data_IF_301336976563
#
_entry.id   IF_301336976563
#
_cell.length_a   1.000
_cell.length_b   1.000
_cell.length_c   1.000
_cell.angle_alpha   90.00
_cell.angle_beta   90.00
_cell.angle_gamma   90.00
#
_symmetry.space_group_name_H-M   'P 1'
#
loop_
_entity.id
_entity.type
_entity.pdbx_description
1 polymer ?
#
# COMPACT_ATOMS: atom_id res chain seq x y z
N UNK A 1 -0.85 -23.79 -9.83
CA UNK A 1 -0.41 -24.22 -8.79
C UNK A 1 -0.65 -25.87 -8.47
N UNK A 2 -1.73 -26.18 -9.20
CA UNK A 2 -1.98 -28.09 -9.06
C UNK A 2 -0.62 -28.67 -9.95
N UNK A 3 -0.13 -28.39 -10.74
CA UNK A 3 0.85 -29.38 -11.35
C UNK A 3 2.24 -29.17 -10.17
N UNK A 4 2.37 -28.16 -10.09
CA UNK A 4 3.25 -28.04 -8.49
C UNK A 4 2.90 -28.67 -7.40
N UNK A 5 1.95 -29.40 -7.26
CA UNK A 5 1.27 -29.99 -6.16
C UNK A 5 1.80 -31.23 -6.17
N UNK A 6 1.03 -31.71 -7.69
CA UNK A 6 1.67 -32.85 -8.27
C UNK A 6 2.86 -33.69 -7.94
N UNK A 7 3.90 -32.58 -8.55
CA UNK A 7 5.38 -32.86 -7.97
C UNK A 7 5.61 -32.91 -7.59
N UNK A 8 5.39 -32.29 -6.09
CA UNK A 8 6.33 -32.43 -4.84
C UNK A 8 5.17 -33.87 -4.26
N UNK A 9 4.18 -34.32 -4.78
CA UNK A 9 4.44 -35.84 -4.26
C UNK A 9 4.47 -36.78 -4.54
N UNK A 10 5.23 -36.75 -6.04
CA UNK A 10 5.72 -37.57 -6.95
C UNK A 10 7.19 -37.99 -6.47
N UNK A 11 7.83 -36.76 -5.63
CA UNK A 11 9.15 -36.61 -5.75
C UNK A 11 9.42 -37.62 -4.03
N UNK A 12 10.30 -38.94 -4.21
CA UNK A 12 10.85 -39.97 -3.28
C UNK A 12 12.11 -40.02 -2.91
N UNK A 13 12.09 -40.59 -2.06
CA UNK A 13 13.97 -40.62 -1.57
C UNK A 13 13.62 -40.56 -0.16
N UNK A 14 14.53 -40.51 0.67
CA UNK A 14 14.97 -40.27 2.23
C UNK A 14 15.38 -39.01 2.79
N UNK A 15 16.26 -38.83 1.32
CA UNK A 15 17.03 -37.28 1.12
C UNK A 15 16.49 -36.39 1.11
N UNK A 16 15.43 -36.59 0.89
CA UNK A 16 14.20 -35.16 -0.15
C UNK A 16 13.09 -35.23 0.97
N UNK A 17 12.79 -36.13 1.53
CA UNK A 17 11.60 -36.13 2.48
C UNK A 17 11.17 -34.70 3.04
N UNK A 18 12.08 -34.21 4.18
CA UNK A 18 11.66 -32.93 5.08
C UNK A 18 11.83 -31.68 4.01
N UNK A 19 12.41 -31.85 2.76
CA UNK A 19 12.08 -30.79 1.74
C UNK A 19 10.75 -30.66 1.05
N UNK A 20 10.60 -32.13 0.64
CA UNK A 20 9.30 -31.97 0.37
C UNK A 20 8.17 -31.86 1.14
N UNK A 21 7.99 -32.28 2.39
CA UNK A 21 7.24 -31.57 3.54
C UNK A 21 7.32 -30.55 3.86
N UNK A 22 8.66 -29.85 3.80
CA UNK A 22 8.74 -27.98 4.36
C UNK A 22 7.86 -27.36 3.04
N UNK A 23 8.17 -28.16 1.77
CA UNK A 23 7.66 -27.06 0.31
C UNK A 23 6.35 -27.31 0.54
N UNK A 24 5.64 -28.47 0.75
CA UNK A 24 4.47 -28.63 1.01
C UNK A 24 3.31 -27.72 1.80
N UNK A 25 3.86 -28.09 2.88
CA UNK A 25 3.88 -27.14 4.50
C UNK A 25 3.56 -25.78 3.72
N UNK A 26 4.46 -24.94 3.13
CA UNK A 26 5.03 -23.87 2.63
C UNK A 26 3.08 -23.32 1.70
N UNK A 27 3.15 -24.58 0.48
CA UNK A 27 2.13 -24.53 -0.67
C UNK A 27 0.55 -23.71 0.80
N UNK A 28 0.61 -25.01 1.46
CA UNK A 28 -1.18 -25.17 2.20
C UNK A 28 -0.78 -23.68 2.81
N UNK A 29 0.37 -23.16 3.48
CA UNK A 29 0.03 -21.87 4.30
C UNK A 29 -0.16 -20.63 3.15
N UNK A 30 0.40 -20.19 2.20
CA UNK A 30 0.07 -19.81 1.11
C UNK A 30 -0.93 -19.47 1.04
N UNK A 31 -2.06 -20.56 0.59
CA UNK A 31 -3.27 -21.10 0.15
C UNK A 31 -4.26 -20.39 1.06
N UNK A 32 -4.01 -20.86 2.64
CA UNK A 32 -4.46 -20.06 3.65
C UNK A 32 -4.20 -18.44 3.76
N UNK A 33 -3.66 -17.79 3.70
CA UNK A 33 -2.53 -16.53 3.71
C UNK A 33 -3.60 -15.55 2.65
N UNK A 34 -3.86 -16.30 1.36
CA UNK A 34 -4.42 -15.61 0.30
C UNK A 34 -5.65 -15.51 1.03
N UNK A 35 -6.63 -16.32 1.69
CA UNK A 35 -8.02 -15.94 1.66
C UNK A 35 -8.48 -15.51 3.27
N UNK A 36 -7.38 -15.20 4.20
CA UNK A 36 -7.53 -14.40 5.50
C UNK A 36 -6.95 -13.35 5.14
N UNK A 37 -5.94 -12.73 4.04
CA UNK A 37 -5.00 -11.78 4.50
C UNK A 37 -3.97 -11.89 4.85
N UNK A 38 -2.85 -11.26 4.82
CA UNK A 38 -1.41 -11.86 4.96
C UNK A 38 -1.22 -10.69 6.61
N UNK A 39 -1.85 -11.36 7.20
CA UNK A 39 -1.32 -10.37 8.67
C UNK A 39 0.09 -10.82 9.31
N UNK A 40 1.16 -9.77 9.18
CA UNK A 40 2.58 -9.81 9.21
C UNK A 40 2.56 -8.97 11.00
N UNK A 41 2.32 -9.49 12.10
CA UNK A 41 3.03 -8.98 13.44
C UNK A 41 4.32 -8.44 13.17
N UNK A 42 4.51 -6.97 13.01
CA UNK A 42 5.71 -6.27 13.09
C UNK A 42 5.91 -5.81 14.58
N UNK A 43 7.08 -5.85 14.84
CA UNK A 43 7.36 -5.36 16.57
C UNK A 43 8.40 -4.31 15.97
N UNK A 44 8.15 -3.03 16.92
CA UNK A 44 9.06 -1.83 16.69
C UNK A 44 9.43 -1.92 18.53
N UNK A 45 11.30 -0.91 18.49
CA UNK A 45 11.62 -0.81 19.89
C UNK A 45 11.25 0.12 20.62
N UNK A 46 10.69 1.37 19.83
CA UNK A 46 9.68 2.39 20.74
C UNK A 46 8.31 1.76 19.98
N UNK A 47 7.79 2.54 21.02
CA UNK A 47 5.48 3.08 21.19
C UNK A 47 5.73 3.96 20.00
N UNK A 48 4.89 3.96 18.57
CA UNK A 48 4.32 5.39 18.06
C UNK A 48 4.42 6.28 18.52
N UNK A 49 4.66 7.47 18.41
CA UNK A 49 3.88 9.18 18.55
C UNK A 49 2.48 9.03 18.60
N UNK A 50 2.01 10.03 19.85
CA UNK A 50 0.65 10.09 19.94
C UNK A 50 0.04 10.54 18.48
N UNK A 51 -0.89 10.21 17.95
CA UNK A 51 -1.86 10.97 16.99
C UNK A 51 -2.44 12.18 17.58
N UNK A 52 -1.73 13.33 16.27
CA UNK A 52 -1.82 14.80 16.38
C UNK A 52 -3.71 15.23 16.24
N UNK A 53 -4.16 15.81 16.54
CA UNK A 53 -5.25 16.83 16.62
C UNK A 53 -5.57 17.66 16.41
N UNK A 54 -6.38 18.53 15.34
CA UNK A 54 -6.66 19.95 15.12
C UNK A 54 -7.67 20.33 15.34
N UNK A 55 -8.51 20.76 14.34
CA UNK A 55 -10.06 21.51 14.52
C UNK A 55 -10.76 20.40 14.34
N UNK A 56 -10.94 19.60 13.39
CA UNK A 56 -12.00 18.14 13.35
C UNK A 56 -11.53 16.97 14.56
N UNK A 57 -12.01 16.39 14.69
CA UNK A 57 -11.82 14.93 15.23
C UNK A 57 -13.07 14.18 14.76
N UNK A 58 -14.13 14.08 13.84
CA UNK A 58 -15.25 13.88 12.92
C UNK A 58 -14.76 12.98 11.77
N UNK A 59 -14.88 12.27 11.33
CA UNK A 59 -14.71 11.99 9.93
C UNK A 59 -15.53 12.90 8.86
N UNK A 60 -16.63 13.35 9.12
CA UNK A 60 -17.37 14.07 8.33
C UNK A 60 -16.87 15.51 8.09
N UNK A 61 -16.08 16.02 8.96
CA UNK A 61 -15.10 17.09 8.99
C UNK A 61 -13.92 17.19 8.62
N UNK A 62 -13.34 15.86 8.03
CA UNK A 62 -11.76 15.79 7.62
C UNK A 62 -11.86 16.91 6.41
N UNK A 63 -10.21 18.18 6.48
CA UNK A 63 -10.46 18.60 5.47
C UNK A 63 -8.86 18.77 5.59
N UNK A 64 -8.17 19.49 4.81
CA UNK A 64 -6.96 19.96 5.15
C UNK A 64 -6.65 21.04 5.58
N UNK A 65 -7.48 21.85 6.13
CA UNK A 65 -7.47 22.83 6.82
C UNK A 65 -7.64 22.39 8.26
N UNK A 66 -8.66 21.39 8.67
CA UNK A 66 -9.00 21.05 9.99
C UNK A 66 -8.22 20.10 10.62
N UNK A 67 -7.44 19.45 9.78
CA UNK A 67 -7.09 17.90 9.90
C UNK A 67 -5.05 18.72 10.48
N UNK A 68 -4.35 17.70 11.62
CA UNK A 68 -3.66 18.18 11.82
C UNK A 68 -2.45 17.96 10.65
N UNK A 69 -1.34 18.99 10.58
CA UNK A 69 -0.74 18.72 9.25
C UNK A 69 0.27 17.90 9.64
N UNK A 70 0.91 17.34 10.45
CA UNK A 70 1.75 16.74 11.09
C UNK A 70 0.86 15.27 10.81
N UNK A 71 0.26 15.24 11.34
CA UNK A 71 -1.07 14.07 11.21
C UNK A 71 -1.39 13.47 9.58
N UNK A 72 -1.60 14.45 8.41
CA UNK A 72 -1.61 14.31 7.05
C UNK A 72 -0.42 13.52 6.81
N UNK A 73 0.41 14.22 6.80
CA UNK A 73 2.17 13.36 6.26
C UNK A 73 2.10 12.36 7.52
N UNK A 74 2.42 12.02 8.40
CA UNK A 74 2.02 10.97 8.66
C UNK A 74 1.33 9.54 7.97
N UNK A 75 -0.06 9.49 8.37
CA UNK A 75 -0.68 8.81 7.60
C UNK A 75 -1.00 8.94 6.15
N UNK A 76 0.02 9.74 5.67
CA UNK A 76 -0.25 9.58 4.12
C UNK A 76 0.98 8.73 3.51
N UNK A 77 2.46 9.48 4.99
CA UNK A 77 3.54 8.11 4.42
C UNK A 77 3.07 6.72 4.88
N UNK A 78 2.65 6.51 5.79
CA UNK A 78 2.14 4.62 6.11
C UNK A 78 1.47 4.42 4.99
N UNK A 79 0.55 5.02 4.04
CA UNK A 79 -0.76 4.46 2.68
C UNK A 79 0.29 4.78 1.89
N UNK A 80 0.88 5.46 1.68
CA UNK A 80 2.02 5.37 0.48
C UNK A 80 3.32 4.48 0.75
N UNK A 81 3.73 3.72 1.89
CA UNK A 81 4.59 3.25 2.29
C UNK A 81 4.10 2.14 1.84
N UNK A 82 2.61 1.40 2.26
CA UNK A 82 2.13 0.27 1.93
C UNK A 82 1.77 0.01 0.23
N UNK A 83 1.62 1.47 0.06
CA UNK A 83 1.49 1.10 -2.07
C UNK A 83 2.55 1.07 -2.44
N UNK A 84 3.58 2.04 -2.19
CA UNK A 84 5.13 1.12 -2.32
C UNK A 84 5.57 -0.23 -2.20
N UNK A 85 5.53 -0.35 -0.95
CA UNK A 85 6.07 -2.18 -0.18
C UNK A 85 4.92 -3.21 -1.23
N UNK A 86 3.87 -2.79 -1.34
CA UNK A 86 2.98 -3.80 -2.14
C UNK A 86 3.73 -4.18 -3.78
N UNK A 87 4.12 -3.19 -4.19
CA UNK A 87 4.10 -3.28 -5.77
C UNK A 87 5.27 -4.50 -5.74
N UNK A 88 5.56 -5.60 -7.10
CA UNK A 88 6.20 -6.71 -7.16
C UNK A 88 7.18 -6.46 -8.19
N UNK A 89 8.55 -7.25 -8.36
CA UNK A 89 8.54 -7.26 -9.20
C UNK A 89 8.31 -7.47 -10.77
N UNK A 90 7.37 -8.27 -10.34
CA UNK A 90 7.05 -9.07 -11.93
C UNK A 90 5.97 -8.17 -12.60
N UNK A 91 5.56 -6.84 -11.92
CA UNK A 91 5.12 -5.79 -12.21
C UNK A 91 5.98 -5.41 -13.18
N UNK A 92 7.00 -5.20 -12.88
CA UNK A 92 8.38 -4.09 -13.67
C UNK A 92 8.94 -4.67 -14.93
N UNK A 93 9.22 -6.17 -14.67
CA UNK A 93 9.55 -6.85 -16.00
C UNK A 93 9.11 -6.36 -17.09
N UNK A 94 9.74 -6.50 -18.41
CA UNK A 94 9.69 -6.60 -19.61
C UNK A 94 8.62 -4.72 -19.81
N UNK A 95 8.49 -4.19 -19.02
CA UNK A 95 7.70 -2.95 -19.48
C UNK A 95 6.19 -2.96 -19.21
N UNK A 96 5.82 -4.32 -18.66
CA UNK A 96 4.19 -4.56 -18.99
C UNK A 96 3.45 -3.67 -18.01
N UNK A 97 4.01 -2.83 -17.45
CA UNK A 97 2.59 -1.29 -17.09
C UNK A 97 2.85 -0.42 -18.27
N UNK A 98 3.08 -0.90 -19.75
CA UNK A 98 3.18 0.25 -20.13
C UNK A 98 1.63 -0.56 -21.77
N UNK A 99 1.83 -1.83 -21.36
CA UNK A 99 1.05 -2.70 -22.38
C UNK A 99 -0.72 -2.61 -22.49
N UNK A 100 -1.27 -3.28 -23.10
CA UNK A 100 -2.54 -3.05 -22.57
C UNK A 100 -3.37 -3.75 -21.71
N UNK A 101 -2.84 -4.89 -20.95
CA UNK A 101 -2.95 -5.83 -19.85
C UNK A 101 -2.38 -5.27 -19.17
N UNK A 102 -2.04 -3.80 -18.47
CA UNK A 102 -1.70 -3.63 -17.39
C UNK A 102 -2.42 -3.38 -16.23
N UNK A 103 -3.60 -3.17 -16.00
CA UNK A 103 -3.97 -3.55 -14.95
C UNK A 103 -4.08 -5.43 -14.54
N UNK A 104 -4.00 -6.25 -15.34
CA UNK A 104 -3.63 -7.24 -14.96
C UNK A 104 -2.17 -7.75 -14.18
N UNK A 105 -1.24 -7.08 -15.25
CA UNK A 105 -0.14 -7.27 -14.82
C UNK A 105 0.87 -6.62 -13.91
N UNK A 106 0.22 -5.44 -13.59
CA UNK A 106 0.96 -3.97 -12.94
C UNK A 106 -0.52 -3.48 -11.73
N UNK A 107 -1.12 -4.51 -11.61
CA UNK A 107 -2.07 -3.28 -10.43
C UNK A 107 -1.49 -2.75 -9.36
N UNK A 108 -1.07 -3.28 -8.37
CA UNK A 108 -0.10 -2.25 -7.60
C UNK A 108 0.87 -0.96 -7.88
N UNK A 109 1.38 -1.26 -8.91
CA UNK A 109 2.15 -0.18 -9.63
C UNK A 109 1.23 0.97 -9.60
N UNK A 110 0.35 0.25 -10.95
CA UNK A 110 -0.85 1.87 -11.12
C UNK A 110 -1.58 2.02 -10.01
N UNK A 111 -1.51 1.32 -8.75
CA UNK A 111 -2.98 1.95 -7.75
C UNK A 111 -1.88 3.08 -7.29
N UNK A 112 -0.42 2.61 -7.19
CA UNK A 112 0.26 3.88 -6.44
C UNK A 112 0.18 4.87 -7.26
N UNK A 113 0.80 4.81 -8.71
CA UNK A 113 0.80 6.42 -9.21
C UNK A 113 -0.53 6.92 -9.42
N UNK A 114 -1.69 6.02 -9.42
CA UNK A 114 -3.24 6.43 -9.40
C UNK A 114 -3.08 7.52 -7.82
N UNK A 115 -2.70 7.21 -7.07
CA UNK A 115 -3.07 7.41 -5.41
C UNK A 115 -2.15 9.04 -5.70
N UNK A 116 -1.02 9.01 -5.96
CA UNK A 116 0.19 10.14 -5.92
C UNK A 116 -0.73 10.97 -7.38
N UNK A 117 -1.67 10.70 -8.06
CA UNK A 117 -1.57 11.41 -9.03
C UNK A 117 -3.35 12.22 -8.47
N UNK A 118 -3.93 11.43 -7.99
CA UNK A 118 -4.97 12.04 -7.02
C UNK A 118 -4.80 13.06 -6.22
N UNK A 119 -3.84 12.78 -5.41
CA UNK A 119 -3.39 13.60 -4.20
C UNK A 119 -2.59 14.95 -5.09
N UNK A 120 -2.19 14.59 -5.41
CA UNK A 120 -1.41 16.31 -6.37
C UNK A 120 -2.46 16.86 -6.96
N UNK A 121 -3.88 16.24 -7.77
CA UNK A 121 -4.54 17.23 -7.89
C UNK A 121 -5.71 17.47 -6.90
N UNK A 122 -5.62 16.81 -5.81
CA UNK A 122 -5.97 17.40 -4.75
C UNK A 122 -5.98 18.64 -4.17
N UNK A 123 -4.55 18.70 -3.91
CA UNK A 123 -3.84 19.83 -3.34
C UNK A 123 -3.97 20.82 -4.61
N UNK A 124 -3.87 20.77 -5.77
CA UNK A 124 -4.19 21.73 -6.48
C UNK A 124 -6.09 22.39 -6.66
N UNK A 125 -6.75 21.55 -6.36
CA UNK A 125 -8.09 21.90 -6.20
C UNK A 125 -8.23 23.04 -5.01
N UNK A 126 -7.80 22.10 -3.21
CA UNK A 126 -7.70 22.76 -2.72
C UNK A 126 -7.20 24.56 -2.47
N UNK A 127 -5.92 24.45 -3.48
CA UNK A 127 -5.35 26.39 -4.31
C UNK A 127 -6.39 26.70 -4.81
N UNK A 128 -6.81 25.92 -6.07
CA UNK A 128 -7.94 26.59 -6.73
C UNK A 128 -9.18 27.33 -6.54
N UNK A 129 -10.02 26.48 -5.72
CA UNK A 129 -11.12 26.32 -5.55
C UNK A 129 -11.20 27.99 -4.04
N UNK A 130 -9.76 28.21 -3.46
CA UNK A 130 -10.15 29.05 -2.55
C UNK A 130 -10.01 30.36 -3.66
N UNK A 131 -11.36 31.04 -3.62
CA UNK A 131 -11.35 31.99 -4.50
C UNK A 131 -10.73 33.64 -3.48
N UNK A 132 -10.70 33.64 -2.34
CA UNK A 132 -9.98 34.68 -1.19
C UNK A 132 -8.75 34.35 -1.46
N UNK A 133 -7.80 35.42 -1.29
CA UNK A 133 -6.36 35.58 -1.24
C UNK A 133 -5.48 35.31 0.13
N UNK A 134 -6.03 36.02 1.05
CA UNK A 134 -5.95 35.46 2.23
C UNK A 134 -5.66 34.07 2.63
N UNK A 135 -6.86 33.42 2.07
CA UNK A 135 -7.37 32.34 2.94
C UNK A 135 -6.27 31.38 1.83
N UNK A 136 -6.42 31.45 0.28
CA UNK A 136 -5.51 30.81 -0.70
C UNK A 136 -3.99 30.75 -0.02
N UNK A 137 -3.64 31.58 0.32
CA UNK A 137 -1.87 31.78 1.02
C UNK A 137 -2.02 30.89 2.80
N UNK A 138 -3.05 31.10 3.10
CA UNK A 138 -3.16 29.93 4.36
C UNK A 138 -3.04 28.57 4.12
N UNK A 139 -3.49 28.18 2.81
CA UNK A 139 -3.75 26.94 2.03
C UNK A 139 -2.56 26.30 1.85
N UNK A 140 -1.83 27.08 0.98
CA UNK A 140 -0.55 26.69 0.39
C UNK A 140 0.52 27.03 1.88
N UNK A 141 0.69 27.80 2.41
CA UNK A 141 1.35 27.68 3.49
C UNK A 141 0.95 26.30 4.22
N UNK A 142 -0.18 25.88 4.50
CA UNK A 142 -0.41 24.83 4.84
C UNK A 142 -0.31 23.35 4.70
N UNK A 143 0.46 23.33 2.93
CA UNK A 143 1.08 21.93 2.00
C UNK A 143 2.32 22.02 2.39
N UNK A 144 2.97 23.11 2.68
CA UNK A 144 4.92 23.72 2.80
C UNK A 144 5.29 23.25 4.20
#
# INVERSE_FOLDING_TARGET
>A
LNRLETFISTVRGKSMKKWVESIAKIIRRKKQAHANGISHNITFESPPPPIEWHISRQLETFDLMTLHPIEIARQLTLLESDLYRAVQPSELVGSVWTKEDKEMNSPNLLKMIRHTTNLTLWFEKCIVEMENFEERVAVLSRII
#
